data_IF_766828350003
#
_entry.id   IF_766828350003
#
_cell.length_a   1.000
_cell.length_b   1.000
_cell.length_c   1.000
_cell.angle_alpha   90.00
_cell.angle_beta   90.00
_cell.angle_gamma   90.00
#
_symmetry.space_group_name_H-M   'P 1'
#
loop_
_entity.id
_entity.type
_entity.pdbx_description
1 polymer ?
#
# COMPACT_ATOMS: atom_id res chain seq x y z
N UNK A 1 -15.80 9.92 7.32
CA UNK A 1 -15.03 8.66 7.51
C UNK A 1 -13.72 8.53 8.41
N UNK A 2 -13.69 7.57 8.53
CA UNK A 2 -12.08 7.56 9.13
C UNK A 2 -11.10 7.41 8.04
N UNK A 3 -11.05 6.96 6.43
CA UNK A 3 -10.08 6.86 5.64
C UNK A 3 -10.89 7.56 4.43
N UNK A 4 -10.50 8.47 3.69
CA UNK A 4 -11.03 8.29 2.48
C UNK A 4 -9.82 7.56 1.11
N UNK A 5 -8.91 7.73 1.25
CA UNK A 5 -8.42 6.90 0.48
C UNK A 5 -7.03 5.90 1.35
N UNK A 6 -6.84 4.84 0.74
CA UNK A 6 -5.57 3.77 1.60
C UNK A 6 -4.66 3.16 0.59
N UNK A 7 -2.98 3.21 1.02
CA UNK A 7 -2.56 2.60 -0.19
C UNK A 7 -2.85 1.07 0.28
N UNK A 8 -2.96 -0.24 -0.80
CA UNK A 8 -3.11 -1.23 -0.70
C UNK A 8 -2.27 -1.98 -1.87
N UNK A 9 -2.30 -3.46 -1.81
CA UNK A 9 -1.95 -4.14 -2.79
C UNK A 9 -2.99 -4.78 -3.41
N UNK A 10 -2.77 -5.01 -4.99
CA UNK A 10 -3.87 -4.97 -6.07
C UNK A 10 -5.19 -5.68 -5.20
N UNK A 11 -4.80 -7.25 -5.54
CA UNK A 11 -5.56 -8.32 -4.90
C UNK A 11 -6.10 -7.71 -3.72
N UNK A 12 -5.57 -7.32 -2.40
CA UNK A 12 -6.41 -7.06 -1.36
C UNK A 12 -7.38 -5.80 -1.86
N UNK A 13 -7.11 -4.66 -2.83
CA UNK A 13 -7.78 -3.82 -3.04
C UNK A 13 -9.55 -4.30 -3.76
N UNK A 14 -8.89 -5.05 -4.64
CA UNK A 14 -9.67 -6.08 -5.46
C UNK A 14 -10.69 -6.88 -4.73
N UNK A 15 -10.32 -7.58 -3.48
CA UNK A 15 -11.31 -8.47 -3.20
C UNK A 15 -12.05 -7.73 -2.12
N UNK A 16 -11.11 -6.51 -1.32
CA UNK A 16 -12.23 -6.30 0.05
C UNK A 16 -13.64 -5.19 -0.98
N UNK A 17 -13.13 -4.99 -2.44
CA UNK A 17 -14.17 -4.26 -3.34
C UNK A 17 -15.57 -5.02 -3.62
N UNK A 18 -15.21 -6.48 -3.81
CA UNK A 18 -15.87 -7.24 -4.42
C UNK A 18 -16.69 -7.65 -2.87
N UNK A 19 -15.83 -8.06 -1.98
CA UNK A 19 -16.69 -8.51 -0.54
C UNK A 19 -17.75 -7.78 -0.19
N UNK A 20 -17.18 -6.61 -0.50
CA UNK A 20 -18.28 -5.09 0.30
C UNK A 20 -18.83 -4.85 -0.38
N UNK A 21 -18.99 -4.87 -1.77
CA UNK A 21 -19.97 -4.62 -2.83
C UNK A 21 -21.35 -5.98 -2.66
N UNK A 22 -20.69 -7.27 -2.56
CA UNK A 22 -21.62 -8.30 -2.38
C UNK A 22 -22.31 -7.91 -1.02
N UNK A 23 -21.69 -7.65 0.27
CA UNK A 23 -21.97 -7.45 1.28
C UNK A 23 -23.34 -6.07 1.49
N UNK A 24 -22.71 -5.20 1.02
CA UNK A 24 -23.65 -3.82 0.94
C UNK A 24 -24.66 -3.81 -0.38
N UNK A 25 -24.85 -4.85 -1.00
CA UNK A 25 -25.40 -5.02 -2.31
C UNK A 25 -25.44 -3.74 -3.58
N UNK A 26 -24.37 -2.87 -2.84
CA UNK A 26 -23.94 -1.41 -4.05
C UNK A 26 -22.80 -1.24 -3.96
N UNK A 27 -22.27 -0.65 -4.74
CA UNK A 27 -20.36 -0.31 -4.71
C UNK A 27 -20.25 0.83 -3.66
N UNK A 28 -19.26 0.71 -2.58
CA UNK A 28 -19.17 1.27 -1.52
C UNK A 28 -17.58 1.77 -1.54
N UNK A 29 -16.73 1.01 -2.20
CA UNK A 29 -15.40 0.50 -2.08
C UNK A 29 -14.57 0.31 -3.36
N UNK A 30 -13.92 1.40 -3.73
CA UNK A 30 -13.11 1.22 -5.44
C UNK A 30 -11.61 1.11 -5.29
N UNK A 31 -11.17 0.18 -6.17
CA UNK A 31 -9.60 -0.36 -6.25
C UNK A 31 -8.89 0.54 -7.43
N UNK A 32 -8.20 1.08 -7.83
CA UNK A 32 -7.55 2.02 -8.82
C UNK A 32 -5.94 1.44 -8.36
N UNK A 33 -5.11 1.80 -9.60
CA UNK A 33 -3.85 1.49 -9.64
C UNK A 33 -3.29 3.02 -10.75
N UNK A 34 -3.06 3.91 -9.87
CA UNK A 34 -2.38 4.95 -10.29
C UNK A 34 -1.23 4.73 -11.10
N UNK A 35 -1.84 5.24 -12.19
CA UNK A 35 -0.03 5.26 -13.28
C UNK A 35 0.86 6.06 -12.70
N UNK A 36 2.34 5.25 -13.11
CA UNK A 36 3.43 6.45 -12.42
C UNK A 36 3.72 6.66 -10.99
N UNK A 37 2.54 6.06 -10.20
CA UNK A 37 3.15 6.01 -8.82
C UNK A 37 2.56 4.76 -8.08
N UNK A 38 2.23 3.59 -8.74
CA UNK A 38 2.09 2.22 -8.75
C UNK A 38 3.79 1.31 -8.47
N UNK A 39 4.09 0.66 -7.73
CA UNK A 39 4.94 -0.14 -7.86
C UNK A 39 5.01 -1.49 -8.61
N UNK A 40 4.85 -2.23 -9.67
CA UNK A 40 5.30 -3.70 -9.47
C UNK A 40 6.03 -4.44 -9.21
N UNK A 41 5.45 -5.63 -8.54
CA UNK A 41 6.92 -6.47 -8.45
C UNK A 41 6.10 -7.91 -8.38
N UNK A 42 6.90 -8.54 -8.88
CA UNK A 42 6.60 -10.31 -9.20
C UNK A 42 6.78 -11.21 -8.07
N UNK A 43 6.06 -11.55 -7.36
CA UNK A 43 6.24 -13.08 -6.28
C UNK A 43 6.71 -13.86 -6.99
N UNK A 44 8.18 -14.32 -6.39
CA UNK A 44 9.03 -15.13 -6.63
C UNK A 44 8.33 -16.33 -6.16
N UNK A 45 8.89 -17.72 -6.49
CA UNK A 45 8.58 -18.82 -6.10
C UNK A 45 10.39 -19.41 -5.66
N UNK A 46 10.67 -19.97 -4.46
CA UNK A 46 11.84 -20.39 -3.77
C UNK A 46 11.60 -21.92 -3.38
N UNK A 47 12.74 -22.58 -3.81
CA UNK A 47 13.09 -24.07 -3.68
C UNK A 47 14.37 -24.26 -2.97
N UNK A 48 13.53 -24.44 -1.26
CA UNK A 48 15.03 -24.84 -0.17
C UNK A 48 15.94 -26.09 -0.84
N UNK A 49 17.39 -25.27 0.00
CA UNK A 49 17.94 -26.40 -0.20
C UNK A 49 18.02 -27.56 1.06
N UNK A 50 18.26 -29.30 0.25
CA UNK A 50 17.75 -29.93 1.08
C UNK A 50 15.97 -30.53 1.58
N UNK A 51 15.31 -29.56 0.28
CA UNK A 51 14.05 -30.05 0.18
C UNK A 51 13.88 -31.60 0.31
N UNK A 52 12.97 -32.50 1.30
CA UNK A 52 12.97 -33.72 1.46
C UNK A 52 12.57 -34.52 0.34
N UNK A 53 11.34 -33.38 -0.51
CA UNK A 53 10.52 -33.78 -1.68
C UNK A 53 11.07 -32.89 -2.99
N UNK A 54 12.40 -32.89 -3.20
CA UNK A 54 12.50 -32.04 -4.45
C UNK A 54 12.42 -31.94 -5.91
N UNK A 55 11.89 -33.30 -6.80
CA UNK A 55 11.19 -33.63 -7.24
C UNK A 55 9.91 -33.45 -7.41
N UNK A 56 8.95 -33.50 -6.54
CA UNK A 56 7.57 -32.93 -6.17
C UNK A 56 7.66 -31.20 -6.50
N UNK A 57 8.56 -30.96 -5.63
CA UNK A 57 8.31 -29.26 -5.69
C UNK A 57 9.05 -28.86 -6.49
N UNK A 58 9.86 -29.25 -7.39
CA UNK A 58 9.76 -28.91 -8.92
C UNK A 58 8.85 -28.96 -9.69
N UNK A 59 7.65 -29.97 -9.71
CA UNK A 59 6.83 -30.32 -10.19
C UNK A 59 6.10 -29.46 -10.24
N UNK A 60 5.77 -28.99 -8.52
CA UNK A 60 4.79 -27.66 -8.53
C UNK A 60 5.06 -26.40 -8.97
N UNK A 61 6.74 -26.03 -8.51
CA UNK A 61 7.03 -25.21 -9.23
C UNK A 61 6.63 -24.73 -10.64
N UNK A 62 6.98 -26.23 -11.40
CA UNK A 62 6.61 -26.30 -12.97
C UNK A 62 5.19 -25.97 -12.99
N UNK A 63 4.25 -26.39 -12.16
CA UNK A 63 2.42 -26.18 -12.49
C UNK A 63 2.18 -24.47 -12.37
N UNK A 64 2.61 -23.85 -11.18
CA UNK A 64 2.34 -22.74 -11.04
C UNK A 64 2.92 -22.14 -12.03
N UNK A 65 3.86 -22.56 -12.61
CA UNK A 65 4.16 -21.17 -13.66
C UNK A 65 4.19 -21.76 -14.91
N UNK A 66 3.08 -22.91 -15.14
CA UNK A 66 2.41 -23.22 -16.61
C UNK A 66 1.37 -22.37 -16.94
N UNK A 67 1.38 -22.00 -18.02
CA UNK A 67 -0.35 -21.75 -18.43
C UNK A 67 -1.68 -21.96 -17.63
N UNK A 68 -1.56 -23.80 -17.23
CA UNK A 68 -2.68 -24.04 -16.47
C UNK A 68 -2.61 -23.13 -15.35
N UNK A 69 -1.75 -23.20 -14.20
CA UNK A 69 -1.58 -22.62 -12.78
C UNK A 69 -1.73 -21.29 -13.14
N UNK A 70 -1.31 -20.62 -13.77
CA UNK A 70 -1.35 -19.33 -14.02
C UNK A 70 -2.45 -18.29 -14.18
N UNK A 71 -3.34 -19.19 -15.26
CA UNK A 71 -4.68 -18.88 -15.36
C UNK A 71 -5.56 -18.91 -13.80
N UNK A 72 -5.46 -19.65 -13.23
CA UNK A 72 -6.04 -19.77 -12.08
C UNK A 72 -6.05 -18.66 -11.30
N UNK A 73 -4.89 -17.73 -11.41
CA UNK A 73 -4.70 -16.56 -10.16
C UNK A 73 -5.75 -15.41 -10.66
N UNK A 74 -6.60 -15.23 -12.06
CA UNK A 74 -6.86 -14.20 -12.50
C UNK A 74 -8.43 -14.47 -13.23
N UNK A 75 -8.82 -15.69 -13.08
CA UNK A 75 -9.68 -15.56 -14.16
C UNK A 75 -11.23 -16.04 -12.97
N UNK A 76 -12.34 -15.81 -13.54
CA UNK A 76 -13.61 -15.32 -12.78
C UNK A 76 -13.94 -17.04 -12.15
N UNK A 77 -13.92 -16.76 -11.11
CA UNK A 77 -14.46 -18.33 -10.43
C UNK A 77 -15.54 -18.70 -11.33
N UNK A 78 -15.63 -20.66 -11.29
CA UNK A 78 -16.23 -21.27 -11.94
C UNK A 78 -16.07 -21.08 -13.73
N UNK A 79 -15.43 -20.04 -13.75
CA UNK A 79 -14.86 -20.27 -15.44
C UNK A 79 -14.62 -21.75 -15.85
N UNK A 80 -14.42 -22.18 -17.28
CA UNK A 80 -13.17 -23.23 -17.20
C UNK A 80 -11.83 -22.65 -16.90
N UNK A 81 -10.86 -23.52 -16.39
CA UNK A 81 -9.69 -23.69 -15.95
C UNK A 81 -9.24 -22.57 -14.67
N UNK A 82 -10.73 -21.84 -14.06
CA UNK A 82 -10.11 -20.88 -13.01
C UNK A 82 -10.20 -21.56 -12.13
N UNK A 83 -10.33 -20.43 -10.78
CA UNK A 83 -10.71 -21.09 -9.59
C UNK A 83 -12.36 -21.41 -9.22
N UNK A 84 -12.59 -22.72 -7.83
CA UNK A 84 -13.78 -23.02 -8.43
C UNK A 84 -14.80 -21.92 -7.08
N UNK A 85 -14.29 -21.55 -6.16
CA UNK A 85 -14.41 -20.85 -5.01
C UNK A 85 -14.61 -19.10 -5.00
N UNK A 86 -13.40 -18.80 -5.01
CA UNK A 86 -13.24 -17.25 -4.68
C UNK A 86 -12.02 -16.70 -5.84
N UNK A 87 -12.20 -16.06 -6.20
CA UNK A 87 -11.54 -15.06 -6.97
C UNK A 87 -10.14 -14.54 -6.38
N UNK A 88 -9.13 -15.18 -6.81
CA UNK A 88 -7.96 -14.81 -6.43
C UNK A 88 -7.37 -13.08 -6.85
N UNK A 89 -7.62 -12.49 -7.76
CA UNK A 89 -7.53 -11.10 -8.25
C UNK A 89 -5.83 -10.60 -8.19
N UNK A 90 -5.13 -12.38 -8.66
CA UNK A 90 -3.51 -12.04 -8.92
C UNK A 90 -3.17 -11.97 -10.09
N UNK A 91 -2.61 -11.14 -10.93
CA UNK A 91 -2.47 -10.96 -12.25
C UNK A 91 -1.29 -11.63 -12.59
N UNK A 92 -1.46 -12.49 -13.45
CA UNK A 92 -0.77 -13.92 -13.99
C UNK A 92 0.60 -12.93 -14.83
N UNK A 93 1.88 -14.05 -14.24
CA UNK A 93 3.18 -13.30 -14.88
C UNK A 93 3.63 -13.43 -16.26
N UNK A 94 2.25 -14.62 -16.77
CA UNK A 94 3.00 -14.98 -18.25
C UNK A 94 1.93 -13.70 -19.05
N UNK A 95 2.92 -13.76 -20.10
CA UNK A 95 2.16 -12.62 -20.69
C UNK A 95 0.86 -13.15 -22.15
N UNK A 96 1.71 -14.26 -22.27
CA UNK A 96 0.46 -15.00 -22.84
C UNK A 96 -0.90 -15.39 -22.48
N UNK A 97 -0.97 -14.92 -21.59
CA UNK A 97 -2.50 -14.91 -20.47
C UNK A 97 -3.38 -13.44 -20.64
N UNK A 98 -2.63 -12.54 -21.58
CA UNK A 98 -3.13 -10.85 -21.20
C UNK A 98 -3.65 -10.77 -22.78
N UNK A 99 -3.77 -12.25 -24.04
CA UNK A 99 -4.66 -11.85 -25.10
C UNK A 99 -6.10 -11.75 -24.77
N UNK A 100 -6.70 -11.45 -26.38
CA UNK A 100 -8.38 -11.04 -26.04
C UNK A 100 -8.73 -12.06 -25.26
N UNK A 101 -9.28 -13.20 -25.35
CA UNK A 101 -9.96 -14.14 -24.93
C UNK A 101 -9.42 -14.68 -23.68
N UNK A 102 -8.28 -14.57 -22.93
CA UNK A 102 -7.98 -15.15 -22.16
C UNK A 102 -8.21 -13.51 -20.79
N UNK A 103 -8.63 -12.18 -21.47
CA UNK A 103 -8.81 -11.09 -21.11
C UNK A 103 -10.39 -11.14 -20.60
N UNK A 104 -11.33 -11.78 -21.46
CA UNK A 104 -12.69 -12.37 -21.54
C UNK A 104 -13.05 -12.68 -19.92
N UNK A 105 -12.24 -13.66 -19.67
CA UNK A 105 -12.09 -14.64 -18.31
C UNK A 105 -12.00 -14.11 -16.98
N UNK A 106 -11.44 -13.32 -17.15
CA UNK A 106 -10.16 -12.33 -16.29
C UNK A 106 -11.42 -11.84 -15.15
N UNK A 107 -10.84 -11.29 -14.35
CA UNK A 107 -11.15 -10.78 -12.67
C UNK A 107 -10.88 -8.75 -12.75
N UNK A 108 -9.63 -9.01 -13.73
CA UNK A 108 -9.50 -7.70 -14.04
C UNK A 108 -8.94 -7.32 -15.85
N UNK A 109 -10.18 -7.59 -16.05
CA UNK A 109 -9.55 -7.59 -17.67
C UNK A 109 -8.60 -6.48 -18.39
N UNK A 110 -8.81 -5.18 -17.75
CA UNK A 110 -8.37 -4.28 -17.91
C UNK A 110 -6.92 -3.59 -17.56
N UNK A 111 -6.71 -4.56 -16.71
CA UNK A 111 -5.08 -4.37 -16.59
C UNK A 111 -3.85 -4.90 -16.86
N UNK A 112 -2.75 -4.01 -16.95
CA UNK A 112 -1.79 -4.16 -17.62
C UNK A 112 -0.54 -4.00 -16.73
N UNK A 113 -0.43 -4.93 -16.41
CA UNK A 113 0.79 -4.85 -15.42
C UNK A 113 2.26 -4.39 -15.89
N UNK A 114 2.42 -5.19 -17.60
CA UNK A 114 3.68 -5.18 -18.09
C UNK A 114 4.01 -3.34 -18.33
N UNK A 115 2.83 -3.05 -19.02
CA UNK A 115 2.63 -1.48 -19.36
C UNK A 115 3.18 -0.44 -17.86
N UNK A 116 2.18 -1.00 -16.78
CA UNK A 116 2.29 -0.16 -15.50
C UNK A 116 3.60 -0.07 -14.87
N UNK A 117 4.73 -1.35 -15.11
CA UNK A 117 6.29 -1.47 -14.59
C UNK A 117 6.51 -0.61 -15.42
N UNK A 118 6.52 -0.51 -16.33
CA UNK A 118 7.25 0.48 -17.62
C UNK A 118 7.24 2.02 -17.30
N UNK A 119 6.00 2.61 -16.47
CA UNK A 119 5.84 4.18 -15.90
C UNK A 119 6.58 4.62 -15.21
N UNK A 120 7.08 3.45 -14.04
CA UNK A 120 7.25 4.12 -12.60
C UNK A 120 8.84 2.94 -12.25
N UNK A 121 9.93 3.64 -12.29
CA UNK A 121 11.24 3.32 -12.03
C UNK A 121 11.35 2.80 -10.99
N UNK A 122 11.44 1.89 -9.96
CA UNK A 122 11.43 2.47 -8.57
C UNK A 122 13.01 2.27 -8.13
N UNK A 123 13.94 3.47 -7.17
CA UNK A 123 15.06 3.32 -6.73
C UNK A 123 15.08 2.86 -5.47
N UNK A 124 14.95 1.11 -5.19
CA UNK A 124 15.01 0.76 -3.71
C UNK A 124 16.42 1.19 -2.81
N UNK A 125 17.10 1.70 -3.46
CA UNK A 125 18.99 2.27 -2.26
C UNK A 125 17.82 3.35 -1.55
N UNK A 126 16.89 4.33 -2.83
CA UNK A 126 16.60 5.66 -1.85
C UNK A 126 15.71 5.53 -1.08
N UNK A 127 15.18 4.37 -0.72
CA UNK A 127 13.92 4.06 0.67
C UNK A 127 14.01 2.85 1.46
N UNK A 128 14.92 2.04 1.03
CA UNK A 128 15.41 1.04 1.55
C UNK A 128 15.73 0.91 3.16
N UNK A 129 16.65 2.04 3.24
CA UNK A 129 17.33 2.33 4.38
C UNK A 129 16.38 3.02 5.51
N UNK A 130 15.39 3.47 4.67
CA UNK A 130 14.28 4.91 5.28
C UNK A 130 12.85 3.80 5.64
N UNK A 131 13.12 2.32 5.54
CA UNK A 131 11.55 1.86 5.86
C UNK A 131 11.36 1.81 6.89
N UNK A 132 12.32 1.70 7.98
CA UNK A 132 12.08 1.24 9.25
C UNK A 132 11.40 2.75 10.40
N UNK A 133 12.15 3.78 9.06
CA UNK A 133 11.90 5.12 10.03
C UNK A 133 10.48 5.66 9.84
N UNK A 134 9.95 5.62 8.23
CA UNK A 134 8.52 6.20 8.02
C UNK A 134 8.11 4.65 8.55
N UNK A 135 7.84 3.65 8.52
CA UNK A 135 6.76 2.88 9.58
C UNK A 135 7.02 3.77 10.59
N UNK A 136 7.80 4.07 11.53
CA UNK A 136 7.43 4.73 13.05
C UNK A 136 7.16 6.11 13.00
N UNK A 137 7.90 6.61 12.00
CA UNK A 137 6.68 8.38 11.59
C UNK A 137 5.28 8.01 11.43
N UNK A 138 5.27 7.03 10.67
CA UNK A 138 3.33 7.41 10.12
C UNK A 138 2.98 6.80 11.56
N UNK A 139 3.26 5.96 12.20
CA UNK A 139 2.64 5.15 12.99
C UNK A 139 2.48 6.34 14.01
N UNK A 140 3.63 7.14 14.40
CA UNK A 140 3.81 7.82 15.47
C UNK A 140 2.37 9.08 15.38
N UNK A 141 2.76 10.05 13.91
CA UNK A 141 1.93 10.70 13.29
C UNK A 141 0.61 10.54 12.88
N UNK A 142 0.05 9.08 12.49
CA UNK A 142 -1.23 9.12 12.28
C UNK A 142 -1.92 8.45 13.19
N UNK A 143 -1.31 7.35 13.99
CA UNK A 143 -2.23 6.49 14.85
C UNK A 143 -2.00 7.10 16.31
N UNK A 144 -0.73 7.04 16.94
CA UNK A 144 -0.45 7.38 18.14
C UNK A 144 -1.25 8.93 18.42
N UNK A 145 -0.97 9.97 17.52
CA UNK A 145 -1.67 11.22 17.37
C UNK A 145 -2.63 11.19 16.59
N UNK A 146 -3.41 10.61 16.71
CA UNK A 146 -4.53 10.38 15.56
C UNK A 146 -5.87 11.58 15.70
N UNK A 147 -5.97 11.67 17.32
CA UNK A 147 -7.01 12.56 17.70
C UNK A 147 -6.84 14.24 17.70
N UNK A 148 -5.65 14.38 17.94
CA UNK A 148 -5.15 15.45 18.00
C UNK A 148 -4.72 16.08 16.16
N UNK A 149 -4.39 14.68 15.32
CA UNK A 149 -4.57 14.31 13.84
C UNK A 149 -5.81 15.45 12.96
N UNK A 150 -7.03 14.70 13.53
CA UNK A 150 -8.28 14.73 13.32
C UNK A 150 -8.98 16.58 13.97
N UNK A 151 -8.81 16.40 14.91
CA UNK A 151 -9.13 18.05 15.40
C UNK A 151 -8.32 19.10 14.42
N UNK A 152 -7.57 18.93 14.52
CA UNK A 152 -6.30 20.35 13.66
C UNK A 152 -7.01 19.94 12.19
N UNK A 153 -7.03 18.96 11.17
CA UNK A 153 -7.69 18.88 10.13
C UNK A 153 -8.66 19.17 9.67
N UNK A 154 -9.77 19.06 10.82
CA UNK A 154 -11.25 19.31 11.12
C UNK A 154 -11.34 21.43 11.63
N UNK A 155 -10.30 21.59 12.34
CA UNK A 155 -10.93 22.80 12.09
C UNK A 155 -10.10 23.90 11.03
N UNK A 156 -9.11 23.44 10.59
CA UNK A 156 -8.57 23.94 9.09
C UNK A 156 -9.54 23.83 7.91
N UNK A 157 -10.25 22.75 7.68
CA UNK A 157 -11.26 22.66 7.00
C UNK A 157 -12.40 23.26 7.07
N UNK A 158 -12.71 23.48 8.49
CA UNK A 158 -13.94 24.66 9.16
C UNK A 158 -14.02 25.74 8.94
N UNK A 159 -12.09 26.41 8.44
CA UNK A 159 -12.19 27.54 8.16
C UNK A 159 -11.96 27.87 6.79
N UNK A 160 -12.48 27.16 5.71
CA UNK A 160 -12.33 26.99 4.49
C UNK A 160 -11.24 26.11 3.88
N UNK A 161 -10.35 25.51 4.54
CA UNK A 161 -9.58 24.63 4.14
C UNK A 161 -7.85 25.55 3.82
N UNK A 162 -6.90 24.68 3.88
CA UNK A 162 -5.68 24.84 3.90
C UNK A 162 -4.99 26.35 3.10
N UNK A 163 -5.73 26.60 2.00
CA UNK A 163 -5.73 28.44 1.42
C UNK A 163 -5.98 29.59 2.35
N UNK A 164 -7.05 29.20 3.01
CA UNK A 164 -7.74 30.15 4.07
C UNK A 164 -7.31 30.09 5.42
N UNK A 165 -6.22 29.21 5.43
CA UNK A 165 -5.83 28.88 7.29
C UNK A 165 -4.45 28.76 6.59
N UNK A 166 -3.57 29.30 5.77
CA UNK A 166 -2.45 28.42 6.06
C UNK A 166 -1.46 28.73 6.67
N UNK A 167 -1.29 29.11 7.98
CA UNK A 167 -0.81 29.59 8.84
C UNK A 167 -0.88 28.22 10.03
N UNK A 168 -2.10 27.56 9.91
CA UNK A 168 -2.45 26.10 10.28
C UNK A 168 -2.01 25.48 9.88
N UNK A 169 -2.00 25.37 8.37
CA UNK A 169 -1.79 24.16 7.35
C UNK A 169 0.04 24.05 7.63
N UNK A 170 0.82 24.99 8.03
CA UNK A 170 2.11 25.10 7.63
C UNK A 170 2.19 24.64 8.73
N UNK A 171 1.60 24.75 10.31
CA UNK A 171 1.82 23.98 11.53
C UNK A 171 1.64 22.64 11.56
N UNK A 172 0.34 22.21 10.51
CA UNK A 172 0.21 20.95 10.33
C UNK A 172 0.96 19.95 9.69
N UNK A 173 1.37 20.62 8.53
CA UNK A 173 2.57 19.73 7.72
C UNK A 173 3.99 19.47 8.43
N UNK A 174 4.24 19.92 9.62
CA UNK A 174 5.86 20.07 10.10
C UNK A 174 6.07 18.50 10.21
N UNK A 175 7.27 18.57 10.09
CA UNK A 175 8.47 17.19 10.30
C UNK A 175 9.31 17.13 11.43
N UNK A 176 8.93 16.12 12.23
CA UNK A 176 10.18 16.64 13.47
C UNK A 176 12.08 16.21 12.92
N UNK A 177 11.95 16.26 11.94
CA UNK A 177 13.21 16.49 10.94
C UNK A 177 13.42 17.12 9.41
N UNK A 178 14.11 17.37 9.20
CA UNK A 178 14.53 17.83 7.66
C UNK A 178 14.81 16.37 6.54
N UNK A 179 14.63 16.02 5.09
CA UNK A 179 15.04 15.07 4.72
C UNK A 179 16.21 15.19 4.54
N UNK A 180 17.07 15.92 4.63
CA UNK A 180 18.32 15.31 4.48
C UNK A 180 19.18 15.03 6.11
N UNK A 181 18.08 14.81 7.12
CA UNK A 181 18.49 14.37 8.40
C UNK A 181 17.97 12.97 8.53
N UNK A 182 17.14 12.41 7.47
CA UNK A 182 16.35 11.40 7.42
C UNK A 182 17.42 10.04 7.65
N UNK A 183 18.74 9.67 6.91
CA UNK A 183 19.62 8.84 7.02
C UNK A 183 19.94 8.78 8.67
N UNK A 184 20.86 9.56 9.24
CA UNK A 184 21.03 9.95 10.40
C UNK A 184 20.01 9.39 11.87
N UNK A 185 18.73 10.20 10.98
CA UNK A 185 17.22 9.55 11.90
C UNK A 185 17.16 7.99 11.70
N UNK A 186 17.14 7.40 11.30
CA UNK A 186 17.34 5.98 10.47
C UNK A 186 18.25 5.27 11.39
N UNK A 187 19.43 6.20 11.61
CA UNK A 187 20.89 5.23 12.76
C UNK A 187 20.55 5.22 13.84
N UNK A 188 19.71 6.04 14.75
CA UNK A 188 18.81 6.36 15.94
C UNK A 188 18.07 5.66 15.81
N UNK A 189 17.08 5.23 14.91
CA UNK A 189 16.07 3.99 15.74
C UNK A 189 16.49 2.72 15.69
N UNK A 190 17.57 2.27 15.41
CA UNK A 190 18.15 0.92 14.94
C UNK A 190 18.26 0.07 16.65
N UNK A 191 18.39 1.16 17.55
CA UNK A 191 18.57 0.51 19.56
C UNK A 191 16.57 1.06 19.74
N UNK A 192 16.59 -0.15 20.52
CA UNK A 192 15.42 -0.01 21.67
C UNK A 192 15.09 0.97 22.12
N UNK A 193 16.31 1.56 23.04
CA UNK A 193 16.40 2.93 23.64
C UNK A 193 16.19 3.72 22.97
N UNK A 194 16.94 4.23 21.93
CA UNK A 194 16.88 5.04 21.29
C UNK A 194 15.96 5.53 20.28
N UNK A 195 15.04 4.27 19.77
CA UNK A 195 14.27 4.34 19.27
C UNK A 195 13.00 4.84 20.38
N UNK A 196 12.70 4.41 21.62
CA UNK A 196 11.72 4.92 22.62
C UNK A 196 12.08 6.05 23.11
N UNK A 197 13.40 7.05 22.91
CA UNK A 197 13.12 7.98 23.02
C UNK A 197 12.58 8.73 22.08
N UNK A 198 12.95 8.64 20.89
CA UNK A 198 12.70 9.38 19.82
C UNK A 198 11.46 9.35 19.36
N UNK A 199 10.76 7.61 19.90
CA UNK A 199 9.04 8.07 19.37
C UNK A 199 8.39 8.99 20.00
N UNK A 200 8.88 9.14 21.48
CA UNK A 200 7.89 10.29 22.62
C UNK A 200 8.35 11.25 22.50
N UNK A 201 9.89 12.01 21.83
CA UNK A 201 10.09 13.03 21.42
C UNK A 201 8.94 13.56 20.39
N UNK A 202 8.86 12.64 19.43
CA UNK A 202 7.78 12.74 17.98
C UNK A 202 6.67 12.48 18.40
N UNK A 203 5.83 11.99 19.24
CA UNK A 203 4.60 12.07 19.92
C UNK A 203 4.36 13.43 20.32
N UNK A 204 5.22 13.99 21.35
CA UNK A 204 5.22 15.06 21.88
C UNK A 204 4.95 15.95 20.74
N UNK A 205 6.33 16.26 20.02
CA UNK A 205 6.07 17.05 18.84
C UNK A 205 5.04 17.50 17.68
N UNK A 206 4.61 16.19 17.27
CA UNK A 206 2.87 16.25 16.48
C UNK A 206 1.79 16.90 17.22
N UNK A 207 1.43 16.26 18.59
CA UNK A 207 0.43 16.71 19.42
C UNK A 207 0.77 18.32 19.53
N UNK A 208 1.64 18.69 19.68
CA UNK A 208 2.13 19.75 19.74
C UNK A 208 1.62 21.00 18.39
N UNK A 209 2.08 20.71 17.48
CA UNK A 209 1.96 20.32 15.92
C UNK A 209 0.92 20.77 15.86
N UNK A 210 -0.47 19.59 16.00
CA UNK A 210 -1.40 19.82 15.46
C UNK A 210 -2.40 20.93 16.50
N UNK A 211 -2.10 20.90 17.94
CA UNK A 211 -2.82 21.94 18.94
C UNK A 211 -2.39 23.37 18.02
N UNK A 212 -1.14 23.80 17.76
CA UNK A 212 -1.25 24.73 17.51
C UNK A 212 -1.85 25.24 15.75
N UNK A 213 -2.10 24.01 15.13
CA UNK A 213 -2.68 24.52 14.25
C UNK A 213 -3.88 24.57 14.22
N UNK A 214 -4.48 24.07 15.43
CA UNK A 214 -6.18 24.19 15.71
C UNK A 214 -5.93 25.76 16.07
N UNK A 215 -4.89 26.11 17.12
CA UNK A 215 -5.30 27.57 17.59
C UNK A 215 -4.86 28.70 16.50
N UNK A 216 -4.41 28.74 15.07
CA UNK A 216 -4.00 29.28 13.85
C UNK A 216 -4.95 29.50 13.16
N UNK A 217 -6.22 28.85 13.87
CA UNK A 217 -7.49 28.82 12.56
C UNK A 217 -8.04 30.19 12.90
N UNK A 218 -8.07 31.02 11.89
CA UNK A 218 -9.00 32.23 11.88
C UNK A 218 -10.27 32.39 12.47
#
# INVERSE_FOLDING_TARGET
GQIAAGMCIDLYGRSQAEWEEKHVGRRTIVYHTPTAASSVSADPIGLFRGAPNRERAEMFIDFVLSRQGQKLWNTIPGRPEGPRKYALHRLPIRRDLYGEDDRRDMTAPEADPFGLAAEFTYEGAWTGPLFGTLRTLIRVMVIDCQDELRAAWKAIAQAGGPEAAPAAHDAFRKLPFAHHEALEVAKKLQTPESQTVTVREWTLFFRQQYRQATELVP
#
